data_IF_531328145885
#
_entry.id   IF_531328145885
#
_cell.length_a   1.000
_cell.length_b   1.000
_cell.length_c   1.000
_cell.angle_alpha   90.00
_cell.angle_beta   90.00
_cell.angle_gamma   90.00
#
_symmetry.space_group_name_H-M   'P 1'
#
loop_
_entity.id
_entity.type
_entity.pdbx_description
1 polymer ?
#
# COMPACT_ATOMS: atom_id res chain seq x y z
N UNK A 1 8.54 14.24 7.91
CA UNK A 1 7.06 14.19 8.55
C UNK A 1 6.78 13.07 9.22
N UNK A 2 5.75 13.16 10.27
CA UNK A 2 5.23 12.45 11.14
C UNK A 2 4.87 10.86 10.12
N UNK A 3 4.58 9.43 10.62
CA UNK A 3 3.77 8.66 9.64
C UNK A 3 2.28 8.71 10.21
N UNK A 4 2.22 9.31 11.02
CA UNK A 4 0.64 9.58 11.02
C UNK A 4 0.36 10.23 10.22
N UNK A 5 0.79 11.47 9.74
CA UNK A 5 0.48 12.48 9.08
C UNK A 5 0.46 11.58 7.48
N UNK A 6 0.90 10.80 7.13
CA UNK A 6 1.90 10.35 5.82
C UNK A 6 0.35 8.84 5.47
N UNK A 7 0.24 8.83 6.88
CA UNK A 7 -1.05 7.70 6.96
C UNK A 7 -2.22 8.43 6.38
N UNK A 8 -2.37 9.44 7.33
CA UNK A 8 -3.87 10.22 6.98
C UNK A 8 -4.09 10.84 6.04
N UNK A 9 -2.82 11.63 5.28
CA UNK A 9 -2.71 11.87 3.91
C UNK A 9 -3.33 10.88 2.95
N UNK A 10 -2.73 9.44 2.86
CA UNK A 10 -3.33 8.81 2.16
C UNK A 10 -4.40 8.02 1.93
N UNK A 11 -4.96 7.71 3.44
CA UNK A 11 -6.01 7.30 3.46
C UNK A 11 -7.67 8.12 3.12
N UNK A 12 -7.00 9.77 2.94
CA UNK A 12 -7.98 10.67 2.68
C UNK A 12 -8.15 10.80 1.26
N UNK A 13 -7.05 10.16 0.92
CA UNK A 13 -7.11 10.29 -1.22
C UNK A 13 -7.12 8.84 -1.67
N UNK A 14 -7.38 7.67 -0.84
CA UNK A 14 -8.10 6.59 -1.21
C UNK A 14 -9.25 6.94 -1.32
N UNK A 15 -10.40 8.23 -0.56
CA UNK A 15 -11.71 8.53 -0.55
C UNK A 15 -11.86 8.88 -2.21
N UNK A 16 -11.19 9.52 -3.01
CA UNK A 16 -11.22 10.71 -4.20
C UNK A 16 -10.94 9.87 -5.36
N UNK A 17 -11.73 10.32 -5.67
CA UNK A 17 -12.31 9.58 -7.53
C UNK A 17 -11.30 9.91 -8.46
N UNK A 18 -11.43 10.97 -8.50
CA UNK A 18 -10.05 11.63 -9.23
C UNK A 18 -8.31 10.98 -8.74
N UNK A 19 -8.33 10.99 -8.04
CA UNK A 19 -7.06 10.02 -7.16
C UNK A 19 -6.86 8.65 -7.97
N UNK A 20 -7.79 8.24 -7.32
CA UNK A 20 -8.54 6.30 -8.09
C UNK A 20 -8.08 6.20 -9.33
N UNK A 21 -8.84 7.46 -10.29
CA UNK A 21 -8.52 7.10 -12.05
C UNK A 21 -7.07 7.44 -12.14
N UNK A 22 -6.28 8.16 -11.61
CA UNK A 22 -5.29 8.81 -12.21
C UNK A 22 -3.93 7.70 -11.41
N UNK A 23 -4.47 7.50 -10.64
CA UNK A 23 -3.09 6.09 -9.84
C UNK A 23 -3.16 4.81 -10.22
N UNK A 24 -4.36 4.35 -9.93
CA UNK A 24 -5.10 2.79 -10.44
C UNK A 24 -4.54 2.77 -12.30
N UNK A 25 -4.26 1.41 -12.12
CA UNK A 25 -4.40 1.13 -13.42
C UNK A 25 -5.88 0.61 -13.54
N UNK A 26 -6.49 0.46 -15.07
CA UNK A 26 -7.78 0.50 -15.75
C UNK A 26 -8.45 -0.64 -14.86
N UNK A 27 -8.34 -2.00 -14.75
CA UNK A 27 -8.66 -3.35 -14.09
C UNK A 27 -8.88 -3.02 -12.22
N UNK A 28 -7.11 -2.24 -11.90
CA UNK A 28 -7.65 -2.28 -10.49
C UNK A 28 -8.59 -1.51 -9.74
N UNK A 29 -8.94 -0.27 -10.73
CA UNK A 29 -9.83 1.11 -10.60
C UNK A 29 -11.39 0.38 -10.62
N UNK A 30 -11.80 -1.18 -11.62
CA UNK A 30 -12.62 -1.57 -12.22
C UNK A 30 -13.02 -2.53 -10.65
N UNK A 31 -12.07 -3.13 -10.04
CA UNK A 31 -12.17 -3.81 -8.87
C UNK A 31 -11.85 -2.89 -7.81
N UNK A 32 -11.78 -1.92 -7.56
CA UNK A 32 -11.91 -1.48 -6.57
C UNK A 32 -13.17 -1.07 -6.39
N UNK A 33 -13.93 0.09 -7.33
CA UNK A 33 -15.51 0.36 -7.64
C UNK A 33 -16.44 -1.11 -7.87
N UNK A 34 -16.02 -2.62 -7.90
CA UNK A 34 -16.90 -3.57 -7.58
C UNK A 34 -17.07 -3.60 -5.83
N UNK A 35 -15.63 -3.71 -5.70
CA UNK A 35 -15.33 -4.08 -4.14
C UNK A 35 -16.19 -3.31 -3.51
N UNK A 36 -16.17 -1.92 -3.46
CA UNK A 36 -16.50 -0.29 -2.88
C UNK A 36 -16.00 -0.52 -1.75
N UNK A 37 -14.26 -0.84 -1.49
CA UNK A 37 -13.15 -0.41 -0.72
C UNK A 37 -12.48 0.35 -0.87
N UNK A 38 -12.60 1.45 -0.31
CA UNK A 38 -11.84 2.81 -1.17
C UNK A 38 -9.88 2.71 -1.07
N UNK A 39 -9.39 1.60 -0.53
CA UNK A 39 -8.22 1.31 -0.55
C UNK A 39 -7.20 0.12 -1.30
N UNK A 40 -8.82 -0.47 -2.35
CA UNK A 40 -8.37 -1.41 -3.33
C UNK A 40 -7.38 -1.38 -4.20
N UNK A 41 -6.75 -2.24 -4.34
CA UNK A 41 -5.30 -1.38 -5.80
C UNK A 41 -4.52 -0.62 -5.47
N UNK A 42 -4.15 -0.13 -3.96
CA UNK A 42 -3.31 0.65 -3.72
C UNK A 42 -2.02 0.54 -2.72
N UNK A 43 -2.42 -0.91 -2.39
CA UNK A 43 -1.41 -1.22 -1.48
C UNK A 43 0.06 -1.53 -1.93
N UNK A 44 0.57 -1.74 -3.59
CA UNK A 44 1.85 -1.19 -3.46
C UNK A 44 2.10 0.33 -3.34
N UNK A 45 1.56 1.01 -4.35
CA UNK A 45 2.10 2.37 -4.08
C UNK A 45 1.76 3.34 -3.10
N UNK A 46 0.61 2.85 -1.93
CA UNK A 46 0.34 3.41 -0.60
C UNK A 46 1.80 2.82 0.28
N UNK A 47 2.05 1.32 0.28
CA UNK A 47 3.27 0.94 1.04
C UNK A 47 4.71 1.63 0.84
N UNK A 48 4.46 2.18 -0.95
CA UNK A 48 6.18 2.95 -1.56
C UNK A 48 6.22 4.09 -0.61
N UNK A 49 5.56 5.14 -1.07
CA UNK A 49 5.02 5.99 -0.27
C UNK A 49 5.51 6.17 1.10
N UNK A 50 4.75 5.52 1.64
CA UNK A 50 5.47 5.27 3.26
C UNK A 50 6.55 4.99 3.63
N UNK A 51 7.01 4.09 2.48
CA UNK A 51 8.55 3.49 3.07
C UNK A 51 9.17 4.57 2.73
N UNK A 52 8.97 4.77 1.55
CA UNK A 52 10.16 6.40 1.30
C UNK A 52 10.09 7.37 1.67
N UNK A 53 9.23 7.75 2.23
CA UNK A 53 8.97 9.34 3.77
C UNK A 53 9.32 8.90 4.49
N UNK A 54 9.19 8.09 5.50
CA UNK A 54 9.30 7.44 7.14
C UNK A 54 10.41 6.55 6.99
N UNK A 55 11.70 6.97 6.68
CA UNK A 55 13.17 6.10 7.01
C UNK A 55 13.07 4.78 5.85
N UNK A 56 12.78 4.99 4.98
CA UNK A 56 12.98 3.42 3.96
C UNK A 56 13.75 2.57 4.85
N UNK A 57 14.78 2.10 3.90
CA UNK A 57 15.72 0.95 4.00
C UNK A 57 15.81 0.92 5.43
N UNK A 58 16.42 2.11 6.24
CA UNK A 58 16.65 1.93 7.69
C UNK A 58 15.49 1.55 8.71
N UNK A 59 14.24 1.67 8.53
CA UNK A 59 13.30 1.47 9.22
C UNK A 59 12.60 0.29 8.91
N UNK A 60 12.25 -0.10 7.52
CA UNK A 60 11.20 -0.79 7.24
C UNK A 60 11.91 -1.83 6.17
N UNK A 61 11.20 -3.50 6.15
CA UNK A 61 11.23 -4.11 5.06
C UNK A 61 10.06 -3.52 4.44
N UNK A 62 9.68 -3.89 3.22
CA UNK A 62 8.42 -3.82 2.08
C UNK A 62 8.36 -5.54 1.75
N UNK A 63 7.72 -5.68 2.47
CA UNK A 63 6.94 -7.27 1.98
C UNK A 63 5.80 -7.57 0.68
N UNK A 64 5.81 -8.19 0.81
CA UNK A 64 5.10 -9.08 -0.16
C UNK A 64 4.35 -10.45 -0.56
N UNK A 65 2.78 -10.90 -0.61
CA UNK A 65 2.59 -11.80 -0.53
C UNK A 65 2.16 -12.53 -1.77
N UNK A 66 2.38 -13.29 -3.12
CA UNK A 66 1.98 -13.67 -3.73
C UNK A 66 2.33 -14.65 -4.36
N UNK A 67 2.66 -15.78 -3.68
CA UNK A 67 2.50 -17.38 -3.95
C UNK A 67 1.22 -17.83 -4.10
N UNK A 68 0.70 -18.00 -4.93
CA UNK A 68 -0.96 -18.40 -5.03
C UNK A 68 -0.98 -20.12 -4.49
N UNK A 69 0.11 -20.18 -4.17
CA UNK A 69 -0.05 -21.77 -2.90
C UNK A 69 -0.56 -21.91 -1.85
N UNK A 70 0.09 -20.46 -1.31
CA UNK A 70 -0.49 -19.72 -0.15
C UNK A 70 -0.84 -18.82 0.13
N UNK A 71 -1.46 -18.15 -1.00
CA UNK A 71 -1.97 -16.84 -0.90
C UNK A 71 -2.90 -16.75 -2.31
N UNK A 72 -4.47 -16.91 -2.23
CA UNK A 72 -5.17 -16.77 -3.60
C UNK A 72 -5.97 -15.96 -4.05
N UNK A 73 -5.58 -14.67 -2.83
CA UNK A 73 -6.28 -13.02 -3.56
C UNK A 73 -5.17 -11.99 -3.77
N UNK A 74 -4.61 -12.88 -4.77
CA UNK A 74 -3.53 -11.83 -5.43
C UNK A 74 -2.39 -11.01 -4.82
N UNK A 75 -1.87 -10.73 -5.26
CA UNK A 75 -0.23 -10.29 -4.46
C UNK A 75 -0.69 -8.81 -3.52
N UNK A 76 -0.42 -9.26 -2.57
CA UNK A 76 -0.51 -8.04 -1.51
C UNK A 76 1.09 -7.75 -0.91
N UNK A 77 1.02 -6.06 -0.63
CA UNK A 77 2.12 -5.47 -0.10
C UNK A 77 1.95 -4.43 0.95
N UNK A 78 2.70 -4.56 2.22
CA UNK A 78 2.70 -4.14 3.32
C UNK A 78 4.29 -3.88 3.57
N UNK A 79 4.04 -3.03 4.74
CA UNK A 79 5.57 -3.02 5.81
C UNK A 79 5.51 -3.57 7.20
N UNK A 80 6.70 -3.71 7.43
CA UNK A 80 7.33 -4.79 8.64
C UNK A 80 8.18 -3.30 9.37
N UNK A 81 8.10 -3.36 10.41
CA UNK A 81 9.12 -2.05 11.01
C UNK A 81 10.55 -3.43 11.35
N UNK A 82 11.66 -2.91 11.26
CA UNK A 82 13.19 -3.74 11.46
C UNK A 82 13.63 -3.87 12.62
N UNK A 83 12.87 -2.59 13.18
CA UNK A 83 13.39 -2.97 15.08
C UNK A 83 12.20 -3.62 15.67
N UNK A 84 10.83 -3.36 15.76
CA UNK A 84 9.97 -3.76 16.20
C UNK A 84 9.34 -5.06 16.03
N UNK A 85 9.29 -5.38 14.61
CA UNK A 85 8.47 -6.41 14.24
C UNK A 85 7.48 -6.01 13.70
N UNK A 86 6.98 -5.14 13.91
CA UNK A 86 5.13 -4.34 14.14
C UNK A 86 5.12 -4.47 12.31
N UNK A 87 3.60 -4.77 11.83
CA UNK A 87 2.96 -4.51 10.69
C UNK A 87 2.40 -3.49 10.22
N UNK A 88 2.98 -2.73 9.28
CA UNK A 88 1.82 -1.86 8.83
C UNK A 88 1.55 -1.93 7.46
N UNK A 89 -0.21 -1.90 7.84
CA UNK A 89 -0.78 -2.25 5.96
C UNK A 89 -2.18 -1.08 6.46
N UNK A 90 -2.22 -0.46 5.73
CA UNK A 90 -3.01 0.54 5.64
C UNK A 90 -4.27 0.33 4.85
N UNK A 91 -4.16 -0.42 3.79
CA UNK A 91 -4.89 -1.11 2.32
C UNK A 91 -5.61 -2.76 3.35
N UNK A 92 -5.34 -3.07 4.59
CA UNK A 92 -5.65 -4.44 4.75
C UNK A 92 -7.15 -4.44 5.05
N UNK A 93 -7.95 -3.58 4.97
CA UNK A 93 -9.58 -3.38 4.63
C UNK A 93 -10.21 -3.92 3.70
N UNK A 94 -9.33 -3.92 2.67
CA UNK A 94 -9.32 -4.74 1.44
C UNK A 94 -9.80 -6.36 1.50
N UNK A 95 -9.11 -7.19 3.03
CA UNK A 95 -9.59 -8.22 2.77
C UNK A 95 -10.48 -8.30 3.86
N UNK A 96 -10.14 -7.49 5.37
CA UNK A 96 -10.49 -7.91 6.08
C UNK A 96 -12.01 -7.44 6.55
N UNK A 97 -12.44 -6.84 5.39
CA UNK A 97 -14.00 -6.53 5.51
C UNK A 97 -14.53 -7.23 4.57
N UNK A 98 -13.92 -8.40 3.99
CA UNK A 98 -14.25 -9.72 3.43
C UNK A 98 -14.09 -10.79 4.61
N UNK A 99 -14.12 -10.42 5.49
CA UNK A 99 -13.51 -11.73 6.32
C UNK A 99 -12.17 -12.42 6.21
N UNK A 100 -11.34 -12.39 5.51
CA UNK A 100 -10.01 -12.50 4.75
C UNK A 100 -8.78 -12.16 5.67
N UNK A 101 -8.51 -13.46 6.36
CA UNK A 101 -7.27 -13.08 7.12
C UNK A 101 -6.16 -13.05 6.25
N UNK A 102 -5.18 -12.09 6.56
CA UNK A 102 -3.92 -12.01 5.74
C UNK A 102 -3.12 -12.46 6.72
N UNK A 103 -2.00 -13.77 5.49
CA UNK A 103 -1.34 -14.34 6.65
C UNK A 103 0.37 -13.86 6.73
N UNK A 104 0.59 -12.54 6.89
CA UNK A 104 1.41 -11.89 6.91
C UNK A 104 3.02 -12.60 7.27
N UNK A 105 3.11 -13.60 8.10
CA UNK A 105 4.16 -13.94 8.41
C UNK A 105 4.77 -14.90 6.76
N UNK A 106 3.92 -15.54 5.76
CA UNK A 106 4.26 -15.46 4.72
C UNK A 106 5.05 -14.37 3.28
N UNK A 107 5.10 -13.38 4.32
CA UNK A 107 5.79 -12.26 3.43
C UNK A 107 7.29 -12.12 3.09
N UNK A 108 7.45 -11.82 1.70
CA UNK A 108 9.07 -12.04 1.88
C UNK A 108 9.22 -10.36 1.41
N UNK A 109 10.27 -10.12 1.91
CA UNK A 109 11.14 -8.61 1.81
C UNK A 109 11.43 -8.45 0.32
N UNK A 110 10.87 -7.78 -0.10
CA UNK A 110 11.30 -7.20 -1.60
C UNK A 110 12.61 -5.36 -1.07
N UNK A 111 13.65 -5.22 -1.91
CA UNK A 111 13.91 -4.23 -2.09
C UNK A 111 13.19 -3.10 -3.31
N UNK A 112 13.33 -1.82 -2.84
CA UNK A 112 12.84 -1.21 -4.10
C UNK A 112 14.02 -0.16 -4.00
N UNK A 113 14.24 -0.59 -5.72
CA UNK A 113 15.56 -0.26 -6.28
C UNK A 113 15.42 1.17 -6.91
N UNK A 114 14.14 1.25 -7.41
CA UNK A 114 13.59 2.34 -8.52
C UNK A 114 12.12 3.24 -7.55
N UNK A 115 12.26 4.42 -7.69
CA UNK A 115 10.49 5.08 -7.87
C UNK A 115 10.00 4.69 -8.26
N UNK A 116 8.62 4.06 -7.87
CA UNK A 116 7.14 4.09 -8.72
C UNK A 116 6.58 5.26 -9.26
N UNK A 117 6.29 5.45 -11.06
CA UNK A 117 5.72 6.89 -11.01
C UNK A 117 4.52 6.90 -10.26
N UNK A 118 3.64 5.65 -10.37
CA UNK A 118 2.13 5.35 -9.61
C UNK A 118 2.30 6.05 -8.01
N UNK A 119 3.79 5.45 -7.59
CA UNK A 119 4.00 6.11 -5.47
C UNK A 119 3.94 7.13 -6.13
N UNK A 120 5.05 7.93 -6.88
CA UNK A 120 5.27 9.40 -6.80
C UNK A 120 4.05 9.99 -7.24
N UNK A 121 3.10 9.74 -8.07
CA UNK A 121 1.91 10.70 -8.18
C UNK A 121 0.67 10.22 -7.05
N UNK A 122 0.87 9.38 -6.26
CA UNK A 122 -0.10 8.92 -5.04
C UNK A 122 0.37 10.37 -4.27
N UNK A 123 1.37 10.32 -3.87
CA UNK A 123 2.28 11.25 -2.93
C UNK A 123 1.87 12.80 -3.42
N UNK A 124 2.07 13.15 -4.70
CA UNK A 124 1.83 14.03 -4.63
C UNK A 124 0.58 14.81 -4.94
N UNK A 125 -0.69 13.63 -5.29
CA UNK A 125 -1.82 14.07 -5.14
C UNK A 125 -2.72 14.43 -3.53
N UNK A 126 -1.71 13.39 -3.00
CA UNK A 126 -2.25 13.28 -1.65
C UNK A 126 -1.40 14.73 -0.49
N UNK A 127 -0.64 15.28 -1.26
CA UNK A 127 -0.51 16.84 -0.45
C UNK A 127 1.05 16.16 0.04
N UNK A 128 1.78 15.40 -0.42
CA UNK A 128 2.54 14.81 0.48
C UNK A 128 3.60 15.54 -0.36
N UNK A 129 4.92 15.42 -0.04
CA UNK A 129 6.41 15.75 -0.36
C UNK A 129 6.80 15.31 -1.44
N UNK A 130 7.22 15.28 -2.93
CA UNK A 130 7.41 14.80 -4.19
C UNK A 130 8.78 13.16 -3.75
N UNK A 131 8.51 12.29 -3.79
CA UNK A 131 9.68 10.83 -3.13
C UNK A 131 10.34 11.05 -3.95
#
# INVERSE_FOLDING_TARGET
MELSQIVTCLKNSFEQENIKQQVLETNWLNINHQSNIDSTGFCFSASEVIYRLSGGKDNWFIKSINDPRDWNNGTHYFLQNKKTDEILDITSDQYTLRNIEIPYHLGRAGGLRFKSKKASLLARLSGLDEL
#
